data_IF_628116181194
#
_entry.id   IF_628116181194
#
_cell.length_a   1.000
_cell.length_b   1.000
_cell.length_c   1.000
_cell.angle_alpha   90.00
_cell.angle_beta   90.00
_cell.angle_gamma   90.00
#
_symmetry.space_group_name_H-M   'P 1'
#
loop_
_entity.id
_entity.type
_entity.pdbx_description
1 polymer ?
#
# COMPACT_ATOMS: atom_id res chain seq x y z
N UNK A 1 23.59 16.56 -4.01
CA UNK A 1 22.76 16.50 -5.33
C UNK A 1 21.64 16.40 -4.98
N UNK A 2 20.29 16.66 -4.65
CA UNK A 2 19.39 16.23 -4.20
C UNK A 2 18.29 15.82 -5.28
N UNK A 3 18.29 14.21 -6.30
CA UNK A 3 17.86 14.12 -7.09
C UNK A 3 15.98 14.16 -6.73
N UNK A 4 15.79 15.01 -7.56
CA UNK A 4 14.21 15.66 -7.11
C UNK A 4 13.81 13.79 -7.39
N UNK A 5 12.92 13.58 -6.81
CA UNK A 5 12.14 12.23 -6.76
C UNK A 5 11.80 11.66 -8.73
N UNK A 6 12.57 11.21 -9.14
CA UNK A 6 12.58 10.77 -10.63
C UNK A 6 11.11 10.81 -11.32
N UNK A 7 11.02 11.92 -12.16
CA UNK A 7 9.54 11.84 -13.25
C UNK A 7 9.85 9.92 -13.34
N UNK A 8 9.03 9.48 -13.70
CA UNK A 8 9.04 7.95 -13.91
C UNK A 8 8.43 8.26 -15.66
N UNK A 9 8.88 7.71 -16.46
CA UNK A 9 9.29 7.96 -17.35
C UNK A 9 7.38 6.78 -17.57
N UNK A 10 7.13 5.44 -17.30
CA UNK A 10 5.77 4.81 -17.54
C UNK A 10 5.00 5.34 -16.34
N UNK A 11 4.01 6.00 -16.69
CA UNK A 11 3.01 6.03 -16.23
C UNK A 11 1.64 5.82 -16.19
N UNK A 12 0.44 4.99 -15.08
CA UNK A 12 -0.69 4.43 -15.40
C UNK A 12 -1.83 5.51 -14.30
N UNK A 13 -3.19 5.57 -15.17
CA UNK A 13 -3.74 5.86 -13.60
C UNK A 13 -4.79 4.50 -13.21
N UNK A 14 -5.05 4.27 -12.08
CA UNK A 14 -5.60 3.60 -11.29
C UNK A 14 -7.32 2.75 -11.96
N UNK A 15 -7.67 3.57 -12.54
CA UNK A 15 -8.61 3.81 -13.42
C UNK A 15 -8.69 3.08 -14.72
N UNK A 16 -7.23 3.01 -15.25
CA UNK A 16 -6.84 2.36 -16.41
C UNK A 16 -7.05 1.36 -15.73
N UNK A 17 -6.92 0.22 -14.69
CA UNK A 17 -6.86 -0.74 -14.37
C UNK A 17 -8.36 -1.80 -14.02
N UNK A 18 -9.12 -0.82 -13.97
CA UNK A 18 -10.72 -1.07 -13.74
C UNK A 18 -10.97 0.08 -12.23
N UNK A 19 -10.35 0.41 -12.00
CA UNK A 19 -10.50 1.08 -10.49
C UNK A 19 -11.77 1.91 -10.25
N UNK A 20 -12.57 1.64 -9.17
CA UNK A 20 -13.63 2.93 -9.14
C UNK A 20 -13.70 3.42 -8.08
N UNK A 21 -13.77 4.55 -8.04
CA UNK A 21 -13.31 5.78 -6.71
C UNK A 21 -14.71 6.23 -5.75
N UNK A 22 -15.54 5.12 -5.35
CA UNK A 22 -16.95 4.99 -5.00
C UNK A 22 -16.65 5.23 -3.50
N UNK A 23 -15.79 4.18 -2.79
CA UNK A 23 -15.67 3.72 -1.38
C UNK A 23 -16.13 2.71 -1.13
N UNK A 24 -17.02 2.27 -2.05
CA UNK A 24 -17.74 0.80 -1.90
C UNK A 24 -17.29 -0.26 -2.40
N UNK A 25 -16.68 -0.05 -3.82
CA UNK A 25 -16.29 -1.20 -5.05
C UNK A 25 -14.60 -1.21 -4.23
N UNK A 26 -14.47 -2.81 -4.06
CA UNK A 26 -12.99 -3.34 -3.92
C UNK A 26 -12.20 -2.99 -4.75
N UNK A 27 -10.85 -2.32 -5.19
CA UNK A 27 -10.03 -1.92 -6.48
C UNK A 27 -8.68 -2.73 -5.83
N UNK A 28 -8.87 -3.96 -4.90
CA UNK A 28 -7.78 -4.43 -4.94
C UNK A 28 -7.20 -5.34 -6.09
N UNK A 29 -7.91 -6.14 -7.28
CA UNK A 29 -7.11 -6.53 -8.39
C UNK A 29 -6.56 -5.77 -8.79
N UNK A 30 -7.05 -4.26 -9.14
CA UNK A 30 -7.11 -2.98 -9.51
C UNK A 30 -5.49 -2.44 -9.57
N UNK A 31 -5.88 -2.19 -7.97
CA UNK A 31 -4.01 -2.21 -7.68
C UNK A 31 -3.29 -3.32 -7.92
N UNK A 32 -3.64 -4.14 -7.49
CA UNK A 32 -2.16 -5.73 -8.37
C UNK A 32 -2.19 -5.71 -9.32
N UNK A 33 -2.90 -5.69 -10.23
CA UNK A 33 -2.84 -5.37 -11.56
C UNK A 33 -1.75 -3.84 -12.33
N UNK A 34 -2.28 -2.93 -11.64
CA UNK A 34 -1.70 -1.92 -12.13
C UNK A 34 0.00 -1.81 -11.54
N UNK A 35 0.15 -2.42 -10.80
CA UNK A 35 1.51 -2.87 -9.61
C UNK A 35 2.15 -3.91 -10.60
N UNK A 36 1.62 -5.04 -10.97
CA UNK A 36 2.37 -5.75 -11.72
C UNK A 36 2.92 -5.39 -13.04
N UNK A 37 1.69 -4.67 -13.72
CA UNK A 37 1.93 -3.82 -15.22
C UNK A 37 3.11 -2.34 -15.18
N UNK A 38 3.24 -1.78 -14.47
CA UNK A 38 4.16 -1.09 -13.89
C UNK A 38 5.49 -1.60 -13.58
N UNK A 39 5.40 -2.87 -12.95
CA UNK A 39 6.70 -3.56 -13.13
C UNK A 39 7.54 -4.06 -13.59
N UNK A 40 7.12 -4.43 -15.01
CA UNK A 40 7.73 -4.60 -16.60
C UNK A 40 9.07 -3.30 -16.65
N UNK A 41 8.81 -2.34 -16.36
CA UNK A 41 9.58 -1.17 -16.46
C UNK A 41 10.66 -1.02 -15.70
N UNK A 42 10.57 -1.64 -14.71
CA UNK A 42 11.94 -1.27 -13.21
C UNK A 42 13.25 -1.69 -13.55
N UNK A 43 13.45 -2.47 -14.96
CA UNK A 43 15.11 -2.30 -15.67
C UNK A 43 15.11 -1.57 -16.76
N UNK A 44 14.18 -0.42 -16.76
CA UNK A 44 14.37 0.19 -18.06
C UNK A 44 14.64 1.89 -17.75
N UNK A 45 15.50 2.57 -18.56
CA UNK A 45 16.55 4.02 -18.50
C UNK A 45 15.56 5.32 -17.85
N UNK A 46 14.18 5.02 -18.06
CA UNK A 46 13.67 5.58 -17.67
C UNK A 46 12.43 5.83 -16.53
N UNK A 47 13.82 4.97 -15.49
CA UNK A 47 13.24 4.59 -13.60
C UNK A 47 12.21 4.15 -13.64
N UNK A 48 11.63 3.42 -13.68
CA UNK A 48 10.38 2.71 -13.67
C UNK A 48 9.26 3.29 -13.72
N UNK A 49 8.15 3.20 -12.57
CA UNK A 49 6.62 3.39 -13.32
C UNK A 49 6.08 4.25 -11.92
N UNK A 50 5.45 4.90 -12.11
CA UNK A 50 3.95 5.33 -11.37
C UNK A 50 2.90 4.85 -11.70
N UNK A 51 2.12 4.89 -10.18
CA UNK A 51 0.97 4.23 -10.33
C UNK A 51 0.14 5.89 -10.03
N UNK A 52 -0.49 6.51 -10.74
CA UNK A 52 -1.38 7.58 -10.25
C UNK A 52 -2.80 7.26 -9.66
N UNK A 53 -3.39 7.89 -8.23
CA UNK A 53 -4.40 7.32 -8.10
C UNK A 53 -5.32 8.49 -8.13
N UNK A 54 -6.21 8.92 -8.70
CA UNK A 54 -7.18 10.22 -9.01
C UNK A 54 -8.11 10.15 -7.66
N UNK A 55 -8.53 11.62 -8.13
CA UNK A 55 -9.72 11.78 -6.90
C UNK A 55 -10.64 11.37 -6.48
N UNK A 56 -10.57 10.02 -4.99
CA UNK A 56 -11.76 9.53 -5.37
C UNK A 56 -11.90 8.63 -4.06
N UNK A 57 -12.09 7.52 -3.98
CA UNK A 57 -12.52 7.15 -2.50
C UNK A 57 -11.73 5.37 -3.17
N UNK A 58 -10.91 4.69 -2.42
CA UNK A 58 -10.63 3.30 -3.47
C UNK A 58 -10.54 2.83 -1.90
N UNK A 59 -11.76 2.31 -1.97
CA UNK A 59 -11.50 1.02 -0.94
C UNK A 59 -10.76 -0.15 -1.81
N UNK A 60 -9.77 -1.10 -0.94
CA UNK A 60 -8.57 -2.20 -0.99
C UNK A 60 -8.07 -2.85 0.11
N UNK A 61 -8.39 -3.99 -0.02
CA UNK A 61 -7.43 -5.16 0.71
C UNK A 61 -5.91 -4.49 0.53
N UNK A 62 -5.43 -5.53 1.26
CA UNK A 62 -3.71 -5.36 1.10
C UNK A 62 -3.21 -5.51 -0.73
N UNK A 63 -2.22 -4.77 -0.91
CA UNK A 63 -1.49 -5.18 -2.46
C UNK A 63 0.02 -4.52 -1.59
N UNK A 64 1.38 -5.47 -2.38
CA UNK A 64 1.93 -5.38 -2.26
C UNK A 64 2.87 -4.01 -3.84
N UNK A 65 3.73 -3.35 -3.47
CA UNK A 65 4.54 -2.80 -4.07
C UNK A 65 5.90 -3.65 -4.44
N UNK A 66 6.08 -2.68 -5.88
CA UNK A 66 7.83 -3.11 -6.71
C UNK A 66 8.75 -2.45 -6.79
N UNK A 67 10.27 -2.25 -6.74
CA UNK A 67 10.99 -1.46 -7.03
C UNK A 67 11.10 -0.65 -8.20
N UNK A 68 11.54 0.47 -7.92
CA UNK A 68 11.64 1.73 -8.93
C UNK A 68 10.05 2.59 -9.47
N UNK A 69 9.49 2.10 -8.05
CA UNK A 69 7.68 2.98 -8.30
C UNK A 69 7.62 3.75 -7.59
N UNK A 70 7.07 4.56 -8.14
CA UNK A 70 6.00 5.49 -7.10
C UNK A 70 4.57 5.91 -7.33
N UNK A 71 3.82 5.57 -5.91
CA UNK A 71 2.33 5.44 -5.40
C UNK A 71 2.73 6.92 -6.04
N UNK A 72 1.55 7.31 -6.01
CA UNK A 72 1.49 9.01 -6.43
C UNK A 72 -0.40 9.32 -5.89
N UNK A 73 -0.68 9.54 -5.17
CA UNK A 73 -2.11 10.11 -4.73
C UNK A 73 -2.24 12.06 -5.03
N UNK A 74 -3.39 11.78 -5.22
CA UNK A 74 -3.86 13.18 -5.92
C UNK A 74 -4.50 13.97 -4.82
N UNK A 75 -4.77 15.26 -4.34
CA UNK A 75 -5.48 15.87 -3.07
C UNK A 75 -6.52 15.24 -2.52
N UNK A 76 -7.66 14.72 -3.63
CA UNK A 76 -8.71 14.29 -3.21
C UNK A 76 -8.85 12.97 -3.47
N UNK A 77 -7.50 11.96 -3.15
CA UNK A 77 -7.59 10.69 -3.42
C UNK A 77 -7.52 10.32 -1.75
N UNK A 78 -8.42 9.22 -1.34
CA UNK A 78 -8.44 8.36 -0.60
C UNK A 78 -8.71 6.73 -0.59
N UNK A 79 -7.29 6.43 -0.54
CA UNK A 79 -6.64 4.79 -0.20
C UNK A 79 -7.58 4.51 1.44
N UNK A 80 -8.70 3.65 1.21
CA UNK A 80 -9.38 3.16 2.30
C UNK A 80 -8.98 1.35 2.60
N UNK A 81 -8.36 1.40 3.85
CA UNK A 81 -8.45 0.11 3.77
C UNK A 81 -9.81 -0.66 4.13
N UNK A 82 -10.04 -1.93 3.49
CA UNK A 82 -11.30 -3.04 3.43
C UNK A 82 -11.64 -2.98 5.05
N UNK A 83 -12.49 -3.32 5.37
CA UNK A 83 -13.07 -3.91 6.61
C UNK A 83 -14.01 -4.86 6.58
N UNK A 84 -13.36 -5.62 5.87
CA UNK A 84 -13.66 -6.78 5.25
C UNK A 84 -12.52 -7.75 5.15
N UNK A 85 -12.20 -8.85 6.75
CA UNK A 85 -11.49 -8.98 6.59
C UNK A 85 -11.09 -10.84 5.95
N UNK A 86 -11.76 -11.20 5.05
CA UNK A 86 -11.27 -12.26 4.04
C UNK A 86 -10.08 -11.54 3.18
N UNK A 87 -10.68 -10.09 3.00
CA UNK A 87 -9.62 -9.52 2.02
C UNK A 87 -7.75 -9.73 2.45
N UNK A 88 -7.76 -9.61 4.21
CA UNK A 88 -6.24 -9.71 4.31
C UNK A 88 -5.99 -11.00 4.52
N UNK A 89 -4.97 -11.51 3.60
CA UNK A 89 -3.90 -12.52 3.82
C UNK A 89 -3.39 -12.55 5.04
N UNK A 90 -3.07 -13.67 5.51
CA UNK A 90 -2.53 -14.22 6.47
C UNK A 90 -0.59 -14.55 5.99
N UNK A 91 0.33 -13.65 6.60
CA UNK A 91 1.80 -13.69 6.46
C UNK A 91 2.29 -14.04 7.66
N UNK A 92 3.28 -14.34 7.52
CA UNK A 92 4.49 -14.77 8.32
C UNK A 92 4.79 -13.28 9.64
N UNK A 93 4.92 -13.93 10.54
CA UNK A 93 5.50 -13.14 11.83
C UNK A 93 6.67 -12.11 11.20
N UNK A 94 6.76 -10.92 11.66
CA UNK A 94 8.23 -10.36 11.76
C UNK A 94 9.38 -10.82 12.05
N UNK A 95 10.37 -11.18 10.90
CA UNK A 95 11.54 -11.79 11.68
C UNK A 95 12.32 -11.37 13.30
N UNK A 96 11.90 -9.77 13.24
CA UNK A 96 12.64 -9.10 14.44
C UNK A 96 11.69 -10.02 15.93
N UNK A 97 10.39 -10.30 16.01
CA UNK A 97 9.73 -10.80 17.60
C UNK A 97 10.23 -12.55 17.17
N UNK A 98 10.44 -13.50 16.21
CA UNK A 98 10.15 -14.53 16.44
C UNK A 98 9.13 -14.90 17.11
N UNK A 99 8.01 -14.67 16.67
CA UNK A 99 6.40 -14.57 17.28
C UNK A 99 5.52 -14.06 16.70
N UNK A 100 4.46 -13.59 16.23
CA UNK A 100 3.72 -12.31 16.44
C UNK A 100 3.51 -11.78 17.67
N UNK A 101 3.56 -9.62 16.90
CA UNK A 101 3.29 -8.88 18.29
C UNK A 101 2.35 -9.04 19.39
N UNK A 102 1.36 -9.62 18.72
CA UNK A 102 -0.18 -9.87 19.62
C UNK A 102 -0.48 -10.97 20.02
N UNK A 103 -0.10 -11.64 19.13
CA UNK A 103 -0.62 -13.10 19.16
C UNK A 103 0.31 -13.98 18.64
N UNK A 104 0.54 -15.39 18.85
CA UNK A 104 1.22 -16.42 18.24
C UNK A 104 0.59 -16.95 16.84
N UNK A 105 1.62 -17.11 16.08
CA UNK A 105 1.31 -17.62 14.63
C UNK A 105 1.57 -16.63 13.30
N UNK A 106 1.33 -16.69 12.76
CA UNK A 106 1.01 -15.60 11.46
C UNK A 106 0.38 -14.15 11.72
N UNK A 107 0.48 -13.32 10.66
CA UNK A 107 -0.09 -11.80 10.72
C UNK A 107 -0.88 -11.46 9.83
N UNK A 108 -1.96 -10.51 9.84
CA UNK A 108 -2.64 -9.96 9.17
C UNK A 108 -1.84 -9.06 7.91
N UNK A 109 -1.87 -9.66 7.25
CA UNK A 109 -1.06 -8.71 5.67
C UNK A 109 -0.96 -6.78 6.45
N UNK A 110 0.13 -6.02 5.79
CA UNK A 110 -0.06 -4.64 5.81
C UNK A 110 -0.93 -4.13 4.77
N UNK A 111 -1.46 -3.16 4.70
CA UNK A 111 -2.36 -2.82 3.29
C UNK A 111 -1.61 -2.21 2.34
N UNK A 112 -0.51 -1.42 2.49
CA UNK A 112 0.74 -1.06 0.73
C UNK A 112 1.77 -2.34 1.96
N UNK A 113 2.26 -3.16 1.35
CA UNK A 113 3.31 -3.52 1.50
C UNK A 113 4.22 -4.00 0.72
N UNK A 114 5.76 -4.73 1.21
CA UNK A 114 6.74 -4.86 0.35
C UNK A 114 7.76 -5.36 0.99
N UNK A 115 8.50 -6.41 -0.09
CA UNK A 115 9.94 -6.47 0.65
C UNK A 115 10.96 -6.76 -0.30
N UNK A 116 12.52 -6.11 -0.17
CA UNK A 116 13.31 -6.51 -1.06
C UNK A 116 13.06 -5.36 -2.28
N UNK A 117 12.53 -4.10 -1.74
CA UNK A 117 12.35 -3.11 -2.77
C UNK A 117 13.85 -2.42 -2.89
N UNK A 118 13.35 -1.93 -4.01
CA UNK A 118 14.59 -0.26 -4.43
C UNK A 118 13.86 0.50 -4.59
N UNK A 119 14.36 1.88 -4.39
CA UNK A 119 13.75 2.83 -4.85
C UNK A 119 11.98 2.92 -5.32
N UNK A 120 11.84 3.33 -3.99
CA UNK A 120 10.04 3.53 -3.72
C UNK A 120 10.04 4.51 -3.35
N UNK A 121 8.72 5.35 -3.89
CA UNK A 121 8.15 6.42 -3.56
C UNK A 121 6.69 6.70 -3.44
N UNK A 122 6.43 7.08 -2.36
CA UNK A 122 4.98 7.00 -1.80
C UNK A 122 4.86 8.44 -1.68
N UNK A 123 4.25 9.17 -2.13
CA UNK A 123 3.95 10.32 -2.23
C UNK A 123 2.62 10.88 -3.35
N UNK A 124 2.42 12.68 -3.27
CA UNK A 124 0.69 12.93 -3.56
C UNK A 124 0.72 14.53 -3.88
N UNK A 125 -0.32 15.02 -3.78
CA UNK A 125 -0.48 16.43 -3.59
C UNK A 125 -1.39 16.36 -2.30
N UNK A 126 -1.43 15.88 -1.29
CA UNK A 126 -2.25 16.06 -0.07
C UNK A 126 -3.04 14.61 0.18
N UNK A 127 -3.03 13.62 -0.54
CA UNK A 127 -3.75 12.58 -0.79
C UNK A 127 -3.70 11.66 0.89
N UNK A 128 -4.85 11.33 0.97
CA UNK A 128 -4.69 9.96 2.37
C UNK A 128 -4.49 8.53 2.15
N UNK A 129 -4.34 7.91 3.07
CA UNK A 129 -4.10 6.59 3.01
C UNK A 129 -4.80 6.51 4.78
N UNK A 130 -5.77 5.62 4.59
CA UNK A 130 -6.85 5.80 5.37
C UNK A 130 -7.59 4.28 5.61
N UNK A 131 -6.43 3.70 6.99
CA UNK A 131 -6.13 2.02 6.67
C UNK A 131 -7.89 1.98 7.52
N UNK A 132 -9.22 2.39 8.13
CA UNK A 132 -10.03 1.94 8.64
C UNK A 132 -9.87 1.13 10.20
N UNK A 133 -9.11 1.72 10.54
CA UNK A 133 -8.33 0.76 12.16
C UNK A 133 -9.83 0.43 13.05
N UNK A 134 -10.95 1.34 13.27
CA UNK A 134 -11.32 1.33 14.29
C UNK A 134 -12.30 -0.21 14.36
N UNK A 135 -12.38 -1.11 12.82
CA UNK A 135 -12.90 -2.24 13.46
C UNK A 135 -11.39 -3.03 14.02
N UNK A 136 -10.49 -3.11 13.43
CA UNK A 136 -9.26 -3.97 14.29
C UNK A 136 -9.03 -3.76 15.82
N UNK A 137 -9.06 -2.42 16.33
CA UNK A 137 -8.81 -1.89 17.16
C UNK A 137 -10.30 -2.62 17.98
N UNK A 138 -11.94 -3.05 17.56
CA UNK A 138 -12.64 -3.44 18.15
C UNK A 138 -12.31 -4.44 18.12
N UNK A 139 -12.12 -5.37 17.47
CA UNK A 139 -11.80 -6.97 17.65
C UNK A 139 -10.76 -7.04 18.87
N UNK A 140 -9.66 -6.50 19.04
CA UNK A 140 -8.86 -6.41 19.42
C UNK A 140 -9.20 -6.63 21.00
N UNK A 141 -9.94 -5.03 21.45
CA UNK A 141 -10.10 -5.40 22.85
C UNK A 141 -11.29 -6.68 23.59
N UNK A 142 -11.68 -6.94 22.31
CA UNK A 142 -12.99 -8.00 22.14
C UNK A 142 -12.09 -9.24 21.94
N UNK A 143 -10.37 -9.18 22.09
CA UNK A 143 -10.77 -10.64 22.04
C UNK A 143 -10.63 -11.81 20.70
N UNK A 144 -11.59 -10.81 19.77
CA UNK A 144 -11.74 -11.83 18.49
C UNK A 144 -10.60 -12.13 17.57
N UNK A 145 -9.57 -11.58 17.45
CA UNK A 145 -8.59 -11.30 16.47
C UNK A 145 -8.03 -12.90 16.66
N UNK A 146 -7.69 -13.77 16.08
CA UNK A 146 -6.78 -15.31 15.83
C UNK A 146 -5.35 -14.55 15.93
N UNK A 147 -4.91 -14.21 14.83
CA UNK A 147 -3.29 -13.09 14.13
C UNK A 147 -3.38 -11.78 15.07
N UNK A 148 -1.93 -11.36 14.50
CA UNK A 148 -1.65 -10.22 14.85
C UNK A 148 -2.20 -8.81 13.54
N UNK A 149 -2.30 -7.93 14.08
CA UNK A 149 -2.84 -6.88 13.26
C UNK A 149 -1.51 -6.93 12.00
N UNK A 150 -2.02 -6.10 10.96
CA UNK A 150 -1.72 -5.81 9.79
C UNK A 150 -1.11 -3.95 10.11
N UNK A 151 0.31 -3.66 9.85
CA UNK A 151 0.54 -2.79 9.57
C UNK A 151 -0.37 -1.50 8.90
N UNK A 152 0.02 -0.39 8.64
CA UNK A 152 -0.87 0.73 7.34
C UNK A 152 0.01 0.38 6.45
N UNK A 153 1.31 0.66 6.82
CA UNK A 153 2.48 0.50 5.27
C UNK A 153 3.65 -0.45 5.88
N UNK A 154 3.86 -0.96 5.86
CA UNK A 154 4.91 -1.94 5.60
C UNK A 154 6.22 -2.20 4.93
N UNK A 155 7.30 -2.01 4.11
CA UNK A 155 8.35 -2.19 3.46
C UNK A 155 9.59 -2.48 4.41
N UNK A 156 9.98 -4.03 3.84
CA UNK A 156 11.24 -4.96 4.73
C UNK A 156 12.19 -5.12 3.60
N UNK A 157 13.64 -4.63 4.26
CA UNK A 157 14.98 -5.12 3.73
C UNK A 157 14.72 -4.51 2.42
N UNK A 158 14.54 -3.46 2.39
CA UNK A 158 14.33 -2.46 1.35
C UNK A 158 15.33 -1.04 1.49
N UNK A 159 15.94 -0.44 -0.23
CA UNK A 159 16.66 0.49 -0.01
C UNK A 159 16.23 1.82 -1.04
N UNK A 160 16.35 2.95 -0.23
CA UNK A 160 15.93 4.04 -0.79
C UNK A 160 13.99 3.89 -0.56
N UNK A 161 13.79 4.23 0.61
CA UNK A 161 12.33 4.46 0.26
C UNK A 161 11.71 5.69 0.94
N UNK A 162 10.95 6.17 0.42
CA UNK A 162 10.89 7.84 0.96
C UNK A 162 8.87 7.52 0.89
N UNK A 163 8.12 8.40 1.96
CA UNK A 163 6.95 8.62 2.28
C UNK A 163 7.22 9.57 2.47
N UNK A 164 6.52 10.62 1.17
CA UNK A 164 6.65 12.24 1.29
C UNK A 164 5.83 12.99 1.89
N UNK A 165 6.29 14.23 2.41
CA UNK A 165 5.30 15.72 3.57
C UNK A 165 3.83 15.47 2.97
N UNK A 166 3.70 14.90 1.82
CA UNK A 166 2.61 15.55 1.18
C UNK A 166 1.44 14.03 1.10
N UNK A 167 1.10 13.30 1.90
CA UNK A 167 0.64 11.92 2.20
C UNK A 167 0.34 12.24 3.66
N UNK A 168 -0.81 11.65 3.85
CA UNK A 168 -1.71 11.69 5.03
C UNK A 168 -2.08 10.61 5.70
N UNK A 169 -1.89 9.91 6.82
CA UNK A 169 -1.46 8.44 7.13
C UNK A 169 -3.01 8.26 8.62
N UNK A 170 -4.09 7.82 8.13
CA UNK A 170 -4.90 7.48 9.25
C UNK A 170 -4.74 6.36 9.09
N UNK A 171 -4.79 5.66 10.87
CA UNK A 171 -4.86 4.28 11.36
C UNK A 171 -5.87 4.00 12.27
#
# INVERSE_FOLDING_TARGET
>A
MYMAPSCREHTASLTDFGGVGDGATSNTKAFQSAVEHLSQYSGESGGGGMLYVPAGKWLTGPFNLTSHFTLYLHSDAVILGSTDMSEWQIIDPLPSYGRGRDKIGGRYASLIGGSNLTDVVITGANGTIDGQGAMWWSKFHKNQLKYTRGYLIEVMHSDTVVVGPKVATRG
#
